data_IF_922765876682
#
_entry.id   IF_922765876682
#
_cell.length_a   1.000
_cell.length_b   1.000
_cell.length_c   1.000
_cell.angle_alpha   90.00
_cell.angle_beta   90.00
_cell.angle_gamma   90.00
#
_symmetry.space_group_name_H-M   'P 1'
#
loop_
_entity.id
_entity.type
_entity.pdbx_description
1 polymer ?
#
# COMPACT_ATOMS: atom_id res chain seq x y z
N UNK A 1 4.76 -13.16 17.43
CA UNK A 1 3.09 -12.54 16.70
C UNK A 1 3.57 -12.03 15.93
N UNK A 2 2.52 -12.18 15.05
CA UNK A 2 2.66 -11.47 13.70
C UNK A 2 1.21 -10.32 13.52
N UNK A 3 1.87 -9.57 12.98
CA UNK A 3 1.14 -8.47 12.64
C UNK A 3 0.79 -8.37 11.20
N UNK A 4 -0.63 -7.95 10.48
CA UNK A 4 -0.70 -7.67 9.52
C UNK A 4 -1.17 -6.04 9.43
N UNK A 5 -1.11 -5.79 8.31
CA UNK A 5 -1.42 -3.91 8.14
C UNK A 5 -1.89 -4.23 6.48
N UNK A 6 -3.11 -3.82 6.81
CA UNK A 6 -4.46 -3.39 5.67
C UNK A 6 -4.25 -2.83 4.91
N UNK A 7 -3.61 -2.25 3.61
CA UNK A 7 -3.51 -1.00 2.83
C UNK A 7 -5.09 -1.03 2.11
N UNK A 8 -6.11 -0.22 3.04
CA UNK A 8 -7.51 -0.29 2.92
C UNK A 8 -7.60 -0.01 1.61
N UNK A 9 -7.40 1.04 1.04
CA UNK A 9 -8.05 1.52 -0.50
C UNK A 9 -7.49 0.67 -1.35
N UNK A 10 -6.07 0.30 -1.30
CA UNK A 10 -5.60 -0.84 -2.66
C UNK A 10 -6.22 -2.01 -2.47
N UNK A 11 -7.37 -2.17 -1.53
CA UNK A 11 -8.29 -3.65 -1.05
C UNK A 11 -9.66 -3.52 -1.30
N UNK A 12 -10.04 -2.29 -0.78
CA UNK A 12 -11.16 -1.91 -1.75
C UNK A 12 -11.42 -1.14 -2.52
N UNK A 13 -10.40 -0.78 -3.94
CA UNK A 13 -10.50 -0.52 -5.20
C UNK A 13 -10.82 -1.93 -5.80
N UNK A 14 -9.73 -3.10 -5.20
CA UNK A 14 -9.82 -4.38 -5.87
C UNK A 14 -11.26 -5.04 -5.77
N UNK A 15 -11.94 -4.92 -4.54
CA UNK A 15 -12.95 -5.37 -4.40
C UNK A 15 -14.05 -4.75 -5.32
N UNK A 16 -14.10 -3.74 -5.60
CA UNK A 16 -14.77 -2.81 -6.18
C UNK A 16 -14.55 -3.44 -7.74
N UNK A 17 -13.53 -3.03 -8.50
CA UNK A 17 -13.26 -4.06 -9.77
C UNK A 17 -13.16 -4.93 -9.96
N UNK A 18 -13.21 -6.23 -8.66
CA UNK A 18 -13.28 -7.30 -8.77
C UNK A 18 -14.21 -8.09 -8.73
N UNK A 19 -15.69 -7.19 -7.95
CA UNK A 19 -16.85 -8.02 -7.85
C UNK A 19 -18.26 -7.10 -8.55
N UNK A 20 -19.18 -8.17 -9.00
CA UNK A 20 -19.96 -7.17 -10.20
C UNK A 20 -20.56 -5.88 -9.03
N UNK A 21 -20.75 -4.97 -9.64
CA UNK A 21 -21.59 -3.99 -9.09
C UNK A 21 -23.06 -4.25 -8.71
N UNK A 22 -23.96 -5.26 -9.42
CA UNK A 22 -25.20 -6.09 -9.20
C UNK A 22 -25.04 -6.52 -7.83
N UNK A 23 -24.44 -7.11 -6.50
CA UNK A 23 -24.10 -7.01 -5.76
C UNK A 23 -24.72 -5.88 -4.94
N UNK A 24 -26.22 -5.79 -4.41
CA UNK A 24 -26.90 -4.52 -4.01
C UNK A 24 -27.45 -5.28 -2.02
N UNK A 25 -27.35 -4.15 -1.30
CA UNK A 25 -27.92 -4.20 -0.15
C UNK A 25 -29.89 -4.02 -0.90
N UNK A 26 -30.64 -4.24 0.49
CA UNK A 26 -31.73 -4.05 0.17
C UNK A 26 -32.43 -3.13 -0.20
N UNK A 27 -31.67 -1.86 -0.25
CA UNK A 27 -32.41 -0.70 -0.50
C UNK A 27 -31.89 -0.12 -1.79
N UNK A 28 -30.76 -0.80 -2.52
CA UNK A 28 -30.45 -0.83 -3.41
C UNK A 28 -29.07 -0.41 -3.82
N UNK A 29 -28.18 -0.06 -2.88
CA UNK A 29 -27.09 0.44 -2.57
C UNK A 29 -25.96 -0.55 -2.87
N UNK A 30 -25.10 -0.35 -4.35
CA UNK A 30 -24.04 -1.08 -4.41
C UNK A 30 -23.02 -1.47 -3.20
N UNK A 31 -22.54 -2.84 -3.12
CA UNK A 31 -22.08 -3.50 -1.76
C UNK A 31 -20.43 -4.47 -2.04
N UNK A 32 -20.72 -4.32 -3.74
CA UNK A 32 -19.50 -5.01 -3.87
C UNK A 32 -18.21 -5.14 -3.14
N UNK A 33 -17.61 -3.51 -2.92
CA UNK A 33 -16.20 -2.99 -2.43
C UNK A 33 -16.23 -3.89 -1.16
N UNK A 34 -17.60 -3.75 -0.35
CA UNK A 34 -17.74 -4.18 1.06
C UNK A 34 -17.59 -5.68 1.16
N UNK A 35 -18.44 -6.19 0.71
CA UNK A 35 -18.16 -7.83 0.36
C UNK A 35 -16.77 -8.52 0.10
N UNK A 36 -16.06 -7.61 -1.01
CA UNK A 36 -14.72 -8.28 -1.42
C UNK A 36 -13.72 -7.63 -0.67
N UNK A 37 -14.08 -6.47 0.03
CA UNK A 37 -12.89 -6.14 1.28
C UNK A 37 -13.06 -7.34 2.73
N UNK A 38 -14.41 -7.56 2.97
CA UNK A 38 -14.22 -8.64 3.86
C UNK A 38 -14.10 -10.10 3.32
N UNK A 39 -14.25 -10.77 2.34
CA UNK A 39 -13.74 -11.73 1.98
C UNK A 39 -12.51 -11.77 1.73
N UNK A 40 -11.88 -10.85 0.93
CA UNK A 40 -10.46 -11.07 1.41
C UNK A 40 -9.52 -10.85 2.30
N UNK A 41 -10.37 -9.95 3.28
CA UNK A 41 -9.69 -10.07 4.33
C UNK A 41 -9.78 -11.19 5.68
N UNK A 42 -10.60 -11.74 5.38
CA UNK A 42 -11.26 -13.18 6.16
C UNK A 42 -10.11 -14.54 5.77
N UNK A 43 -10.69 -14.03 4.27
CA UNK A 43 -9.44 -15.61 4.00
C UNK A 43 -7.90 -14.92 4.24
N UNK A 44 -7.53 -13.99 4.31
CA UNK A 44 -6.21 -13.55 4.84
C UNK A 44 -5.56 -13.65 5.82
N UNK A 45 -6.80 -13.38 7.06
CA UNK A 45 -6.49 -13.67 8.37
C UNK A 45 -6.20 -15.24 8.24
N UNK A 46 -7.33 -16.26 7.96
CA UNK A 46 -7.16 -17.53 8.10
C UNK A 46 -5.67 -18.23 7.29
N UNK A 47 -5.50 -17.51 6.27
CA UNK A 47 -3.96 -17.74 5.70
C UNK A 47 -2.43 -17.83 6.94
N UNK A 48 -2.75 -16.55 7.03
CA UNK A 48 -1.36 -16.30 8.01
C UNK A 48 -1.80 -15.75 9.32
N UNK A 49 -2.72 -16.35 9.78
CA UNK A 49 -2.93 -16.49 11.00
C UNK A 49 -2.32 -15.41 11.96
N UNK A 50 -2.55 -13.81 11.64
CA UNK A 50 -2.24 -13.04 12.71
C UNK A 50 -2.77 -12.68 13.82
N UNK A 51 -1.70 -12.36 14.64
CA UNK A 51 -2.71 -11.98 16.30
C UNK A 51 -2.82 -10.79 16.44
N UNK A 52 -2.22 -9.48 15.71
CA UNK A 52 -2.54 -8.59 15.88
C UNK A 52 -2.84 -7.99 14.22
N UNK A 53 -3.83 -7.22 13.92
CA UNK A 53 -4.60 -6.70 12.66
C UNK A 53 -4.78 -4.83 12.62
N UNK A 54 -4.51 -4.51 11.80
CA UNK A 54 -4.87 -3.21 11.59
C UNK A 54 -5.05 -2.50 9.87
N UNK A 55 -6.12 -2.05 10.11
CA UNK A 55 -6.55 -1.01 8.85
C UNK A 55 -6.36 -0.03 8.81
N UNK A 56 -4.86 0.34 7.76
CA UNK A 56 -4.44 1.04 7.24
C UNK A 56 -5.59 2.21 6.59
N UNK A 57 -5.05 3.75 6.44
CA UNK A 57 -6.24 4.77 5.92
C UNK A 57 -5.29 6.11 5.14
N UNK A 58 -5.53 6.59 4.23
CA UNK A 58 -5.39 7.81 3.60
C UNK A 58 -5.65 8.55 4.78
N UNK A 59 -4.93 9.21 5.72
CA UNK A 59 -5.56 10.58 6.02
C UNK A 59 -5.46 11.81 4.63
N UNK A 60 -4.68 11.57 4.00
CA UNK A 60 -4.07 12.52 3.31
C UNK A 60 -3.87 11.65 1.92
N UNK A 61 -4.61 11.28 0.91
CA UNK A 61 -4.22 10.20 -0.76
C UNK A 61 -3.17 10.51 -1.45
N UNK A 62 -3.12 12.40 -1.33
CA UNK A 62 -2.55 13.25 -1.81
C UNK A 62 -1.54 14.47 -0.91
N UNK A 63 -0.61 14.11 -0.14
CA UNK A 63 -0.19 14.78 0.82
C UNK A 63 0.12 16.13 0.56
N UNK A 64 0.34 17.35 1.17
CA UNK A 64 0.33 18.89 0.91
C UNK A 64 2.06 18.68 0.81
N UNK A 65 2.97 17.72 1.77
CA UNK A 65 4.73 17.91 1.41
C UNK A 65 5.15 17.41 0.51
N UNK A 66 4.12 16.15 -0.11
CA UNK A 66 4.61 15.68 -1.58
C UNK A 66 4.60 16.51 -2.67
N UNK A 67 3.05 17.06 -2.49
CA UNK A 67 3.08 18.13 -3.60
C UNK A 67 4.18 19.39 -3.41
N UNK A 68 4.11 19.63 -2.47
CA UNK A 68 4.70 21.21 -2.79
C UNK A 68 6.49 20.77 -2.84
N UNK A 69 6.86 19.52 -2.95
CA UNK A 69 7.79 18.73 -3.81
C UNK A 69 8.02 18.87 -4.76
N UNK A 70 6.63 18.81 -5.84
CA UNK A 70 6.42 17.62 -6.87
C UNK A 70 4.98 18.03 -7.33
N UNK A 71 4.75 19.25 -7.66
CA UNK A 71 3.27 19.56 -7.87
C UNK A 71 2.24 18.68 -8.71
N UNK A 72 3.22 18.11 -9.66
CA UNK A 72 2.59 16.85 -10.61
C UNK A 72 2.35 15.58 -9.91
N UNK A 73 2.69 15.58 -8.80
CA UNK A 73 2.38 14.28 -7.84
C UNK A 73 1.37 13.55 -8.00
N UNK A 74 0.53 12.50 -8.43
CA UNK A 74 -0.36 11.97 -8.23
C UNK A 74 -1.92 13.38 -9.07
N UNK A 75 -0.95 14.36 -10.11
CA UNK A 75 -1.68 15.18 -10.18
C UNK A 75 -2.59 14.18 -11.32
N UNK A 76 -3.20 13.38 -12.02
CA UNK A 76 -3.41 12.43 -13.26
C UNK A 76 -4.61 12.13 -12.55
N UNK A 77 -4.86 12.24 -10.81
CA UNK A 77 -6.08 11.26 -10.32
C UNK A 77 -6.93 12.51 -10.00
N UNK A 78 -6.79 13.53 -9.85
CA UNK A 78 -7.54 14.58 -9.53
C UNK A 78 -8.38 15.14 -9.86
N UNK A 79 -10.00 14.74 -9.57
CA UNK A 79 -11.12 15.46 -10.14
C UNK A 79 -11.31 16.86 -10.17
N UNK A 80 -12.59 17.19 -11.14
CA UNK A 80 -12.62 18.67 -11.28
C UNK A 80 -13.31 19.24 -10.31
N UNK A 81 -13.33 18.55 -9.17
CA UNK A 81 -13.99 19.64 -7.97
C UNK A 81 -12.27 19.80 -6.83
N UNK A 82 -11.22 19.17 -7.28
CA UNK A 82 -10.21 18.92 -6.57
C UNK A 82 -10.12 17.71 -5.65
N UNK A 83 -10.91 16.64 -5.34
CA UNK A 83 -10.74 15.34 -4.65
C UNK A 83 -10.00 14.55 -5.92
N UNK A 84 -10.14 13.53 -5.11
CA UNK A 84 -9.35 12.33 -5.85
C UNK A 84 -10.72 11.26 -6.91
N UNK A 85 -10.16 10.82 -8.28
CA UNK A 85 -11.20 10.84 -9.00
C UNK A 85 -11.48 9.13 -8.72
N UNK A 86 -12.78 9.31 -7.82
CA UNK A 86 -13.24 8.08 -7.37
C UNK A 86 -14.46 7.67 -7.85
N UNK A 87 -14.93 5.94 -8.63
CA UNK A 87 -15.83 5.51 -8.90
C UNK A 87 -17.38 6.34 -8.50
N UNK A 88 -18.16 6.53 -8.64
CA UNK A 88 -19.60 6.75 -7.98
C UNK A 88 -20.23 5.65 -7.42
N UNK A 89 -20.14 4.98 -6.93
CA UNK A 89 -20.51 3.52 -7.07
C UNK A 89 -19.65 2.63 -5.87
N UNK A 90 -18.34 3.43 -5.96
CA UNK A 90 -17.27 3.29 -4.82
C UNK A 90 -17.70 3.94 -3.30
N UNK A 91 -17.54 5.21 -3.56
CA UNK A 91 -18.07 6.53 -2.20
C UNK A 91 -18.70 5.80 -1.54
N UNK A 92 -19.85 5.90 -1.88
CA UNK A 92 -21.10 5.45 -0.56
C UNK A 92 -20.77 3.92 0.27
N UNK A 93 -19.94 3.64 -0.47
CA UNK A 93 -19.49 2.02 0.18
C UNK A 93 -18.83 1.76 1.33
N UNK A 94 -17.97 3.22 1.12
CA UNK A 94 -16.71 3.70 1.73
C UNK A 94 -16.77 3.86 3.75
N UNK A 95 -17.64 5.01 4.20
CA UNK A 95 -18.17 5.16 5.06
C UNK A 95 -18.93 3.45 5.51
N UNK A 96 -19.53 3.39 4.70
CA UNK A 96 -20.49 1.65 5.33
C UNK A 96 -19.13 0.85 5.70
N UNK A 97 -18.42 0.65 4.99
CA UNK A 97 -17.30 -0.06 5.64
C UNK A 97 -16.56 0.27 6.45
N UNK A 98 -16.14 1.21 6.76
CA UNK A 98 -15.65 2.03 8.31
C UNK A 98 -16.37 1.82 9.40
N UNK A 99 -17.67 2.09 9.18
CA UNK A 99 -18.48 1.60 10.13
C UNK A 99 -18.63 0.39 10.88
N UNK A 100 -18.48 -0.80 9.91
CA UNK A 100 -18.30 -1.78 10.00
C UNK A 100 -17.20 -2.79 10.73
N UNK A 101 -15.82 -2.00 10.58
CA UNK A 101 -14.69 -2.48 10.68
C UNK A 101 -14.83 -1.87 12.12
N UNK A 102 -15.51 -0.24 12.71
CA UNK A 102 -15.48 0.08 13.78
C UNK A 102 -16.13 -1.37 14.84
N UNK A 103 -17.71 -1.33 13.97
CA UNK A 103 -18.24 -2.36 14.85
C UNK A 103 -17.29 -3.99 15.14
N UNK A 104 -16.97 -4.55 13.94
CA UNK A 104 -15.98 -5.33 14.29
C UNK A 104 -14.65 -5.13 15.04
N UNK A 105 -14.07 -4.18 15.73
CA UNK A 105 -13.48 -3.79 16.66
C UNK A 105 -12.19 -4.36 15.84
N UNK A 106 -12.11 -3.52 14.35
CA UNK A 106 -10.76 -3.48 13.64
C UNK A 106 -10.39 -1.93 14.03
N UNK A 107 -9.27 -1.97 14.74
CA UNK A 107 -8.42 -1.02 14.42
C UNK A 107 -8.13 -0.26 13.05
N UNK A 108 -8.37 0.72 12.65
CA UNK A 108 -8.45 1.73 11.46
C UNK A 108 -7.62 2.88 11.90
N UNK A 109 -6.75 3.00 11.36
CA UNK A 109 -5.90 4.27 11.52
C UNK A 109 -5.29 4.88 10.29
N UNK A 110 -5.57 6.52 10.17
CA UNK A 110 -5.31 7.18 9.36
C UNK A 110 -4.77 8.46 10.23
N UNK A 111 -3.48 8.94 9.34
CA UNK A 111 -3.11 10.18 9.99
C UNK A 111 -3.13 11.23 8.98
N UNK A 112 -3.27 12.59 9.53
CA UNK A 112 -3.66 14.11 8.58
C UNK A 112 -2.37 14.05 8.01
N UNK A 113 -2.57 14.69 6.68
CA UNK A 113 -1.23 14.80 5.19
C UNK A 113 -0.89 13.85 5.59
N UNK A 114 -0.93 12.32 4.94
CA UNK A 114 0.11 10.86 5.16
C UNK A 114 -0.64 10.29 4.66
N UNK A 115 -0.03 9.73 3.87
CA UNK A 115 -0.63 8.55 3.31
C UNK A 115 -0.83 7.17 4.07
N UNK A 116 -1.45 5.89 3.72
CA UNK A 116 -1.87 4.76 3.86
C UNK A 116 -0.52 3.81 3.89
N UNK A 117 0.35 4.35 3.07
CA UNK A 117 1.61 3.73 2.57
C UNK A 117 2.79 4.37 3.95
N UNK A 118 2.57 5.30 4.41
CA UNK A 118 3.44 6.08 5.27
C UNK A 118 2.94 6.08 6.36
N UNK A 119 1.75 5.50 6.90
CA UNK A 119 1.09 4.72 8.11
C UNK A 119 1.62 3.70 8.25
N UNK A 120 1.47 2.34 7.34
CA UNK A 120 2.24 1.43 7.18
C UNK A 120 3.86 0.98 7.07
N UNK A 121 4.17 2.30 6.81
CA UNK A 121 5.80 2.39 6.76
C UNK A 121 6.49 2.81 8.72
N UNK A 122 5.77 3.57 8.76
CA UNK A 122 6.03 4.15 10.28
C UNK A 122 5.39 2.91 11.27
N UNK A 123 4.37 2.27 11.24
CA UNK A 123 4.08 1.23 11.62
C UNK A 123 5.56 0.15 11.45
N UNK A 124 5.66 -0.47 10.75
CA UNK A 124 6.69 -1.68 10.03
C UNK A 124 8.05 -1.07 10.09
N UNK A 125 8.79 -0.27 10.58
CA UNK A 125 9.41 0.43 11.19
C UNK A 125 9.83 0.36 12.59
N UNK A 126 9.00 0.43 13.24
CA UNK A 126 8.77 0.09 14.81
C UNK A 126 8.55 -0.96 15.05
N UNK A 127 7.65 -1.98 14.37
CA UNK A 127 8.09 -3.26 14.68
C UNK A 127 8.71 -4.09 14.77
N UNK A 128 8.97 -5.28 15.39
CA UNK A 128 9.76 -6.19 16.05
C UNK A 128 9.96 -7.32 15.31
N UNK A 129 8.76 -7.92 15.11
CA UNK A 129 8.10 -9.25 14.48
C UNK A 129 7.45 -9.28 13.23
N UNK A 130 7.42 -10.36 12.39
CA UNK A 130 6.83 -10.78 11.20
C UNK A 130 5.68 -9.89 11.34
N UNK A 131 5.81 -9.31 10.11
CA UNK A 131 4.65 -8.57 9.33
C UNK A 131 4.03 -8.63 8.01
N UNK A 132 3.18 -8.51 7.82
CA UNK A 132 2.14 -9.10 6.38
C UNK A 132 1.49 -7.74 6.20
N UNK A 133 1.97 -7.26 4.87
CA UNK A 133 1.53 -5.86 4.47
C UNK A 133 1.15 -5.96 3.37
N UNK A 134 -0.71 -5.84 3.80
CA UNK A 134 -1.45 -6.42 2.79
C UNK A 134 -1.87 -5.43 1.55
N UNK A 135 -1.44 -5.51 0.21
CA UNK A 135 -1.88 -4.61 -0.80
C UNK A 135 -1.52 -4.88 -2.22
N UNK A 136 -2.27 -4.27 -3.25
CA UNK A 136 -1.62 -4.06 -4.55
C UNK A 136 -1.33 -2.84 -4.78
N UNK A 137 -0.19 -2.03 -4.22
CA UNK A 137 0.78 -1.30 -4.67
C UNK A 137 2.08 -1.92 -4.51
N UNK A 138 2.79 -1.53 -5.72
CA UNK A 138 4.51 -1.94 -5.46
C UNK A 138 5.13 -1.03 -5.33
N UNK A 139 4.92 0.21 -4.19
CA UNK A 139 5.82 1.10 -3.88
C UNK A 139 5.98 0.45 -2.30
N UNK A 140 4.99 -0.38 -1.46
CA UNK A 140 5.41 -1.22 -0.42
C UNK A 140 6.36 -1.85 -0.84
N UNK A 141 6.55 -2.72 -1.81
CA UNK A 141 7.71 -3.28 -1.73
C UNK A 141 9.08 -2.93 -1.05
N UNK A 142 9.03 -1.50 -0.81
CA UNK A 142 10.39 -0.68 -0.56
C UNK A 142 10.61 -1.44 1.21
N UNK A 143 9.64 -1.53 1.62
CA UNK A 143 9.28 -2.05 3.12
C UNK A 143 9.62 -3.58 3.52
N UNK A 144 9.99 -4.10 2.18
CA UNK A 144 10.28 -5.48 2.57
C UNK A 144 11.90 -5.77 3.27
N UNK A 145 11.46 -6.34 4.30
CA UNK A 145 12.95 -6.22 5.54
C UNK A 145 12.91 -7.87 6.02
N UNK A 146 13.98 -8.51 5.72
CA UNK A 146 14.70 -9.76 5.64
C UNK A 146 14.43 -10.07 7.43
N UNK A 147 15.46 -9.48 8.00
CA UNK A 147 16.09 -9.77 9.83
C UNK A 147 14.20 -9.52 10.50
N UNK A 148 13.18 -8.60 9.91
CA UNK A 148 12.02 -8.82 10.67
C UNK A 148 10.60 -9.57 10.12
N UNK A 149 11.47 -10.12 9.21
CA UNK A 149 10.60 -11.10 8.47
C UNK A 149 9.09 -10.24 7.81
N UNK A 150 9.07 -8.93 7.48
CA UNK A 150 8.37 -7.97 6.50
C UNK A 150 8.07 -8.29 5.50
N UNK A 151 7.01 -8.94 4.73
CA UNK A 151 6.32 -9.26 3.59
C UNK A 151 5.46 -8.71 2.91
N UNK A 152 5.43 -8.69 1.77
CA UNK A 152 4.20 -8.23 1.10
C UNK A 152 3.40 -9.39 0.51
N UNK A 153 1.80 -8.87 0.65
CA UNK A 153 0.89 -9.93 0.49
C UNK A 153 0.06 -8.73 -0.93
N UNK A 154 0.77 -9.47 -2.02
CA UNK A 154 0.55 -8.37 -2.81
C UNK A 154 -0.19 -8.66 -4.13
N UNK A 155 -1.31 -8.43 -4.34
CA UNK A 155 -2.99 -8.65 -4.80
C UNK A 155 -2.90 -8.85 -6.00
N UNK A 156 -2.17 -8.43 -6.84
CA UNK A 156 -2.03 -7.98 -7.99
C UNK A 156 -2.54 -9.29 -9.49
N UNK A 157 -2.61 -10.72 -8.62
CA UNK A 157 -3.57 -12.04 -9.36
C UNK A 157 -4.45 -12.07 -8.31
N UNK A 158 -4.99 -11.70 -7.87
CA UNK A 158 -5.75 -11.35 -7.00
C UNK A 158 -6.13 -12.25 -5.81
N UNK A 159 -6.74 -12.51 -5.18
CA UNK A 159 -6.53 -13.16 -3.43
C UNK A 159 -6.23 -14.42 -3.37
N UNK A 160 -6.60 -15.77 -4.32
CA UNK A 160 -6.24 -16.82 -4.29
C UNK A 160 -4.77 -17.34 -4.99
N UNK A 161 -4.27 -16.17 -5.58
CA UNK A 161 -2.99 -16.57 -6.25
C UNK A 161 -2.19 -15.13 -6.16
N UNK A 162 -2.38 -14.64 -5.30
CA UNK A 162 -0.87 -13.85 -4.51
C UNK A 162 0.36 -14.21 -4.25
N UNK A 163 0.93 -13.28 -4.67
CA UNK A 163 2.50 -13.13 -4.36
C UNK A 163 2.89 -12.61 -2.94
N UNK A 164 3.62 -13.50 -2.38
CA UNK A 164 4.17 -13.08 -1.05
C UNK A 164 5.85 -12.74 -1.33
N UNK A 165 5.66 -11.43 -1.11
CA UNK A 165 6.88 -10.71 -1.90
C UNK A 165 8.39 -10.46 -1.08
N UNK A 166 9.21 -10.95 -0.81
CA UNK A 166 10.61 -10.61 0.06
C UNK A 166 11.83 -10.78 -0.86
N UNK A 167 12.60 -10.31 -0.56
CA UNK A 167 14.04 -9.89 -1.07
C UNK A 167 14.16 -10.62 -2.49
N UNK A 168 13.62 -12.06 -2.14
CA UNK A 168 14.38 -13.25 -2.83
C UNK A 168 13.42 -13.02 -4.38
N UNK A 169 12.06 -12.48 -4.05
CA UNK A 169 10.74 -12.81 -5.15
C UNK A 169 11.38 -11.34 -6.11
N UNK A 170 11.70 -9.94 -5.04
CA UNK A 170 12.05 -8.85 -5.76
C UNK A 170 13.18 -9.23 -6.88
N UNK A 171 14.31 -9.54 -5.84
CA UNK A 171 15.41 -9.96 -7.28
C UNK A 171 15.41 -11.01 -8.22
N UNK A 172 14.48 -11.66 -7.86
CA UNK A 172 13.89 -12.89 -9.24
C UNK A 172 12.95 -11.74 -10.49
N UNK A 173 12.30 -10.66 -10.01
CA UNK A 173 11.31 -10.40 -10.47
C UNK A 173 12.25 -9.31 -11.54
N UNK A 174 13.09 -8.24 -10.44
CA UNK A 174 13.48 -7.15 -11.14
C UNK A 174 15.21 -7.19 -12.05
N UNK A 175 15.39 -8.52 -11.58
CA UNK A 175 17.14 -8.64 -11.57
C UNK A 175 17.67 -7.67 -11.28
N UNK A 176 17.46 -7.63 -10.12
CA UNK A 176 18.39 -6.12 -8.79
C UNK A 176 18.53 -7.53 -7.68
N UNK A 177 19.59 -6.56 -6.45
CA UNK A 177 19.55 -6.70 -5.07
C UNK A 177 17.99 -6.90 -4.41
N UNK A 178 17.37 -7.55 -3.81
CA UNK A 178 16.25 -7.47 -3.08
C UNK A 178 15.92 -6.03 -2.27
N UNK A 179 17.47 -5.35 -1.72
CA UNK A 179 17.02 -4.82 -0.90
C UNK A 179 17.22 -3.06 -1.56
N UNK A 180 17.58 -3.29 -3.22
CA UNK A 180 17.38 -2.23 -3.88
C UNK A 180 16.11 -1.32 -4.45
N UNK A 181 14.69 -2.11 -4.52
CA UNK A 181 13.24 -1.95 -4.67
C UNK A 181 13.24 -0.22 -4.82
N UNK A 182 13.77 0.55 -4.26
CA UNK A 182 13.44 2.06 -3.45
C UNK A 182 14.35 2.90 -4.64
N UNK A 183 15.67 2.10 -4.17
CA UNK A 183 16.36 2.80 -5.74
C UNK A 183 16.16 2.44 -7.39
N UNK A 184 15.33 1.36 -7.52
CA UNK A 184 15.35 1.23 -8.35
C UNK A 184 13.75 2.26 -9.07
N UNK A 185 13.01 2.22 -8.14
CA UNK A 185 11.79 2.88 -8.47
C UNK A 185 11.71 4.24 -8.42
N UNK A 186 12.82 4.90 -7.92
CA UNK A 186 13.41 6.39 -7.93
C UNK A 186 14.00 6.51 -9.43
N UNK A 187 14.64 5.53 -9.64
CA UNK A 187 15.11 5.95 -10.87
C UNK A 187 14.69 5.44 -12.02
N UNK A 188 13.58 4.34 -12.36
CA UNK A 188 12.21 3.97 -13.52
C UNK A 188 11.58 4.56 -13.27
N UNK A 189 10.67 6.06 -12.29
CA UNK A 189 9.79 6.29 -12.60
C UNK A 189 8.50 5.55 -11.96
N UNK A 190 7.47 6.37 -11.73
CA UNK A 190 5.92 5.54 -11.52
C UNK A 190 5.04 6.46 -12.31
N UNK A 191 4.53 5.70 -13.39
CA UNK A 191 3.38 6.37 -14.00
C UNK A 191 1.92 6.74 -13.52
N UNK A 192 1.73 5.55 -12.52
CA UNK A 192 0.97 5.78 -11.81
C UNK A 192 0.58 6.85 -11.12
N UNK A 193 1.79 7.02 -10.20
CA UNK A 193 1.58 8.33 -9.67
C UNK A 193 2.45 9.38 -10.25
N UNK A 194 2.44 9.82 -11.57
CA UNK A 194 2.71 10.86 -12.42
C UNK A 194 4.17 11.24 -11.91
N UNK A 195 4.80 10.03 -11.54
CA UNK A 195 6.37 10.32 -10.74
C UNK A 195 7.27 9.97 -12.31
N UNK A 196 8.20 10.77 -13.05
CA UNK A 196 8.77 10.76 -14.11
C UNK A 196 9.84 9.99 -14.30
N UNK A 197 10.78 9.66 -13.08
CA UNK A 197 11.79 8.94 -12.83
C UNK A 197 12.94 10.18 -13.25
N UNK A 198 14.15 9.25 -13.53
CA UNK A 198 15.64 9.90 -14.40
C UNK A 198 14.96 9.77 -15.81
N UNK A 199 15.30 11.08 -16.33
CA UNK A 199 14.82 10.75 -17.78
C UNK A 199 15.80 10.32 -18.64
N UNK A 200 15.03 9.03 -19.39
CA UNK A 200 15.83 8.63 -20.53
C UNK A 200 16.51 7.55 -19.66
N UNK A 201 16.07 6.94 -18.61
CA UNK A 201 16.95 6.10 -17.31
C UNK A 201 15.72 5.15 -17.42
N UNK A 202 15.10 3.98 -18.33
CA UNK A 202 13.90 3.24 -17.76
C UNK A 202 14.13 2.32 -17.39
N UNK A 203 13.42 1.11 -16.65
CA UNK A 203 13.73 -0.35 -15.91
C UNK A 203 14.88 -0.92 -16.04
N UNK A 204 15.34 -1.23 -17.46
CA UNK A 204 16.59 -2.12 -17.45
C UNK A 204 17.83 -1.29 -17.25
N UNK A 205 17.42 0.23 -17.45
CA UNK A 205 18.66 0.80 -16.85
C UNK A 205 18.81 1.37 -15.61
N UNK A 206 17.52 1.21 -14.83
CA UNK A 206 17.33 1.38 -13.37
C UNK A 206 18.15 0.39 -12.47
N UNK A 207 17.58 -0.78 -13.34
CA UNK A 207 18.05 -1.96 -13.00
C UNK A 207 19.89 -2.59 -12.49
N UNK A 208 20.42 -1.82 -13.87
CA UNK A 208 21.80 -2.13 -13.96
C UNK A 208 22.47 -1.15 -12.66
N UNK A 209 21.19 0.37 -12.29
CA UNK A 209 22.12 1.04 -11.53
C UNK A 209 22.22 0.07 -10.24
N UNK A 210 20.86 -0.63 -10.00
CA UNK A 210 20.69 -1.03 -8.14
C UNK A 210 21.58 -2.15 -8.34
N UNK A 211 22.35 -2.36 -9.34
CA UNK A 211 22.89 -4.10 -9.29
C UNK A 211 24.49 -3.63 -9.03
N UNK A 212 24.48 -2.07 -8.73
CA UNK A 212 26.21 -1.19 -8.69
C UNK A 212 25.98 -0.47 -8.00
N UNK A 213 24.93 0.03 -7.15
CA UNK A 213 24.83 0.92 -6.00
C UNK A 213 23.76 0.69 -5.36
N UNK A 214 24.08 1.26 -3.85
CA UNK A 214 22.94 1.13 -2.80
C UNK A 214 22.26 1.75 -2.71
N UNK A 215 22.14 3.35 -3.03
CA UNK A 215 21.86 4.18 -3.20
C UNK A 215 21.78 5.46 -4.51
N UNK A 216 20.57 6.49 -3.82
CA UNK A 216 20.61 7.40 -5.23
C UNK A 216 21.77 8.96 -4.92
N UNK A 217 22.29 8.97 -3.71
CA UNK A 217 23.35 9.89 -3.87
C UNK A 217 24.72 8.91 -4.18
N UNK A 218 24.84 7.48 -3.92
CA UNK A 218 25.92 6.69 -4.59
C UNK A 218 26.04 6.78 -6.17
N UNK A 219 24.93 6.99 -6.36
CA UNK A 219 24.89 6.62 -7.93
C UNK A 219 25.01 8.05 -8.63
N UNK A 220 24.83 9.11 -7.86
CA UNK A 220 25.33 10.21 -8.58
C UNK A 220 26.53 10.75 -8.19
N UNK A 221 27.39 10.75 -6.97
CA UNK A 221 28.58 10.59 -6.59
C UNK A 221 29.46 10.20 -7.95
N UNK A 222 29.03 8.88 -7.99
CA UNK A 222 30.10 8.17 -9.29
C UNK A 222 29.43 8.33 -10.12
N UNK A 223 28.57 8.72 -10.97
CA UNK A 223 28.20 9.67 -12.41
C UNK A 223 29.13 10.57 -12.41
N UNK A 224 29.24 11.76 -11.44
CA UNK A 224 30.14 13.04 -10.95
C UNK A 224 31.33 12.75 -11.33
N UNK A 225 32.23 11.31 -10.62
CA UNK A 225 33.25 11.25 -10.48
C UNK A 225 33.62 10.54 -11.72
N UNK A 226 32.69 9.96 -12.67
CA UNK A 226 33.35 9.41 -13.76
C UNK A 226 33.56 8.04 -13.63
N UNK A 227 32.96 7.11 -12.66
CA UNK A 227 33.07 5.74 -11.77
C UNK A 227 32.59 5.12 -13.30
N UNK A 228 34.02 3.84 -13.64
CA UNK A 228 33.85 3.16 -14.97
C UNK A 228 32.79 2.27 -14.46
N UNK A 229 31.99 1.85 -13.32
CA UNK A 229 30.48 1.14 -12.69
C UNK A 229 29.84 1.93 -13.87
N UNK A 230 29.70 2.72 -14.55
CA UNK A 230 28.39 3.62 -15.03
C UNK A 230 28.92 3.95 -16.44
N UNK A 231 27.96 3.57 -17.28
CA UNK A 231 28.72 3.55 -18.82
C UNK A 231 28.29 5.02 -19.08
N UNK A 232 29.06 5.96 -19.82
CA UNK A 232 28.61 7.33 -19.90
C UNK A 232 27.46 8.14 -20.36
N UNK A 233 26.38 7.40 -21.23
CA UNK A 233 24.97 7.78 -21.24
C UNK A 233 24.71 7.50 -20.07
N UNK A 234 24.93 6.39 -18.83
CA UNK A 234 23.82 7.25 -17.78
C UNK A 234 24.50 7.97 -16.89
N UNK A 235 26.15 7.85 -16.78
CA UNK A 235 26.38 9.09 -15.91
C UNK A 235 25.95 10.36 -16.39
N UNK A 236 25.80 10.80 -17.65
CA UNK A 236 25.29 11.88 -18.49
C UNK A 236 23.99 11.86 -17.95
N UNK A 237 23.38 10.69 -17.56
CA UNK A 237 21.78 10.63 -17.43
C UNK A 237 20.99 11.22 -15.94
N UNK A 238 22.09 10.59 -14.98
CA UNK A 238 22.41 10.65 -13.49
C UNK A 238 22.52 12.48 -13.50
N UNK A 239 23.92 12.83 -14.29
CA UNK A 239 24.16 14.17 -13.87
C UNK A 239 23.02 15.70 -14.84
N UNK A 240 22.28 15.30 -15.52
CA UNK A 240 21.36 15.94 -16.25
C UNK A 240 19.87 16.10 -15.49
N UNK A 241 19.48 14.82 -14.68
CA UNK A 241 18.53 14.62 -13.75
C UNK A 241 18.86 15.18 -12.17
N UNK A 242 20.09 15.45 -11.65
CA UNK A 242 20.02 16.17 -10.80
C UNK A 242 19.15 16.61 -9.64
N UNK A 243 18.08 17.52 -10.33
CA UNK A 243 17.25 18.04 -9.74
C UNK A 243 16.23 17.33 -8.95
N UNK A 244 15.81 16.39 -9.65
CA UNK A 244 14.71 15.25 -9.44
C UNK A 244 15.36 14.40 -8.53
N UNK A 245 16.58 14.02 -8.44
CA UNK A 245 17.07 13.40 -8.08
C UNK A 245 17.77 13.75 -6.47
N UNK A 246 17.70 14.75 -5.86
CA UNK A 246 17.37 15.45 -5.54
C UNK A 246 16.22 15.12 -4.09
N UNK A 247 15.42 15.43 -4.98
CA UNK A 247 14.19 15.29 -4.59
C UNK A 247 13.58 13.88 -4.03
N UNK A 248 13.66 13.05 -4.89
CA UNK A 248 13.30 11.77 -5.31
C UNK A 248 13.18 10.60 -3.98
N UNK A 249 14.00 10.92 -3.01
CA UNK A 249 14.00 10.02 -2.10
C UNK A 249 13.10 10.70 -0.80
N UNK A 250 12.96 11.79 -0.61
CA UNK A 250 11.45 12.38 0.05
C UNK A 250 10.25 12.13 -0.70
N UNK A 251 9.92 12.24 -2.10
CA UNK A 251 8.86 12.13 -3.05
C UNK A 251 8.90 10.84 -2.68
N UNK A 252 9.40 9.67 -2.93
CA UNK A 252 9.54 8.27 -3.39
C UNK A 252 9.17 7.50 -2.37
N UNK A 253 10.44 7.82 -1.58
CA UNK A 253 10.46 6.54 0.14
C UNK A 253 8.55 7.04 0.70
N UNK A 254 8.31 5.49 1.77
CA UNK A 254 7.08 6.13 2.43
C UNK A 254 8.16 6.68 3.57
N UNK A 255 7.18 7.44 4.80
CA UNK A 255 7.76 7.96 5.56
C UNK A 255 7.61 6.68 7.12
N UNK A 256 8.79 7.18 7.75
CA UNK A 256 8.59 6.35 8.85
C UNK A 256 8.74 7.10 10.28
N UNK A 257 8.58 8.05 10.62
CA UNK A 257 8.08 8.78 11.20
C UNK A 257 6.59 9.90 11.25
N UNK A 258 5.86 9.31 10.77
CA UNK A 258 4.34 9.79 10.32
C UNK A 258 3.87 9.79 12.39
N UNK A 259 2.84 11.19 12.65
CA UNK A 259 2.32 11.22 14.10
C UNK A 259 1.59 10.26 14.63
N UNK A 260 1.80 8.59 14.48
CA UNK A 260 0.64 7.43 15.14
C UNK A 260 0.13 7.81 16.12
N UNK A 261 -1.02 7.64 16.48
CA UNK A 261 -0.74 7.75 17.93
C UNK A 261 -0.98 6.40 18.97
N UNK A 262 -0.82 6.73 19.80
CA UNK A 262 -0.82 4.86 20.29
C UNK A 262 -2.22 4.44 21.00
N UNK A 263 -2.14 3.57 20.17
CA UNK A 263 -3.44 2.53 19.87
C UNK A 263 -2.47 0.83 19.88
N UNK A 264 -4.09 -0.03 20.48
CA UNK A 264 -3.97 -1.30 20.36
C UNK A 264 -4.26 -1.90 18.77
N UNK A 265 -2.79 -2.08 18.95
CA UNK A 265 -3.30 -3.31 17.19
C UNK A 265 -3.56 -4.54 17.87
N UNK A 266 -4.54 -5.14 18.83
CA UNK A 266 -4.47 -6.34 19.19
C UNK A 266 -5.92 -6.61 18.15
N UNK A 267 -5.92 -7.84 17.64
CA UNK A 267 -6.91 -8.53 16.86
C UNK A 267 -7.89 -8.16 18.06
N UNK A 268 -9.32 -8.18 17.30
CA UNK A 268 -10.68 -8.35 18.67
C UNK A 268 -10.77 -9.70 18.77
N UNK A 269 -10.87 -10.10 20.08
CA UNK A 269 -11.27 -11.36 20.36
C UNK A 269 -13.10 -11.50 21.02
N UNK A 270 -13.49 -10.72 20.93
CA UNK A 270 -14.94 -10.84 20.53
C UNK A 270 -15.69 -9.96 20.49
N UNK A 271 -17.03 -9.72 19.70
CA UNK A 271 -17.52 -8.62 19.61
C UNK A 271 -17.82 -7.33 20.52
N UNK A 272 -18.06 -6.42 20.01
CA UNK A 272 -18.28 -5.34 21.66
C UNK A 272 -19.91 -5.43 21.52
N UNK A 273 -20.57 -6.07 20.50
CA UNK A 273 -22.05 -5.95 20.37
C UNK A 273 -22.49 -6.51 19.08
N UNK A 274 -22.99 -8.18 19.44
CA UNK A 274 -23.31 -8.84 17.91
C UNK A 274 -24.33 -8.60 17.53
N UNK A 275 -25.51 -7.64 18.26
CA UNK A 275 -26.51 -7.32 17.88
C UNK A 275 -26.51 -6.53 16.82
N UNK A 276 -25.23 -5.11 17.31
CA UNK A 276 -25.37 -4.22 16.10
C UNK A 276 -24.99 -4.65 14.86
N UNK A 277 -23.59 -5.58 15.10
CA UNK A 277 -23.31 -6.54 14.07
C UNK A 277 -24.71 -7.38 13.18
N UNK A 278 -25.12 -8.01 13.40
CA UNK A 278 -26.28 -8.74 12.82
C UNK A 278 -27.41 -8.06 12.27
N UNK A 279 -27.44 -7.03 12.66
CA UNK A 279 -28.54 -5.36 12.15
C UNK A 279 -27.91 -4.81 11.35
N UNK A 280 -26.47 -4.77 11.09
CA UNK A 280 -25.69 -3.92 10.22
C UNK A 280 -25.79 -5.35 8.63
N UNK A 281 -25.28 -6.14 9.20
CA UNK A 281 -25.68 -7.40 8.16
C UNK A 281 -26.66 -7.55 7.30
N UNK A 282 -28.04 -7.43 8.01
CA UNK A 282 -29.49 -7.20 7.70
C UNK A 282 -29.46 -6.19 6.72
N UNK A 283 -28.76 -5.09 7.40
CA UNK A 283 -29.49 -3.32 6.58
C UNK A 283 -28.54 -3.62 5.52
N UNK A 284 -27.52 -4.10 5.19
CA UNK A 284 -26.40 -3.67 4.19
C UNK A 284 -26.03 -5.61 3.10
N UNK A 285 -27.39 -6.06 3.48
CA UNK A 285 -27.32 -7.38 2.71
C UNK A 285 -25.88 -8.56 2.77
N UNK A 286 -25.25 -8.02 3.77
CA UNK A 286 -23.92 -8.88 3.47
C UNK A 286 -23.69 -10.21 4.04
N UNK A 287 -24.71 -10.94 4.71
CA UNK A 287 -25.08 -12.35 4.58
C UNK A 287 -23.47 -13.36 4.93
N UNK A 288 -23.25 -13.60 3.73
CA UNK A 288 -22.27 -14.63 4.46
C UNK A 288 -20.75 -14.16 4.26
N UNK A 289 -20.45 -12.86 3.72
CA UNK A 289 -19.51 -12.17 4.20
C UNK A 289 -18.93 -11.68 5.72
N UNK A 290 -19.77 -11.38 6.32
CA UNK A 290 -20.14 -11.63 7.69
C UNK A 290 -19.67 -12.70 8.54
N UNK A 291 -20.42 -13.73 8.00
CA UNK A 291 -20.09 -15.35 8.57
C UNK A 291 -18.33 -15.42 8.97
N UNK A 292 -18.11 -15.32 7.76
CA UNK A 292 -16.61 -15.81 7.50
C UNK A 292 -15.43 -14.43 8.09
N UNK A 293 -15.78 -13.34 8.35
CA UNK A 293 -14.86 -12.69 8.69
C UNK A 293 -15.49 -12.88 10.50
N UNK A 294 -16.29 -13.34 11.02
CA UNK A 294 -16.36 -13.75 12.49
C UNK A 294 -15.79 -14.81 12.31
N UNK A 295 -15.77 -15.55 11.80
CA UNK A 295 -15.25 -17.23 12.03
C UNK A 295 -13.91 -16.90 11.80
N UNK A 296 -13.40 -16.10 10.83
CA UNK A 296 -11.78 -15.64 10.39
C UNK A 296 -11.13 -14.77 12.35
N UNK A 297 -12.06 -14.06 12.57
CA UNK A 297 -11.74 -12.93 13.62
C UNK A 297 -11.93 -14.18 15.14
N UNK A 298 -11.90 -15.72 15.09
CA UNK A 298 -12.32 -16.43 15.35
C UNK A 298 -12.86 -16.62 16.55
N UNK A 299 -14.46 -16.11 16.54
CA UNK A 299 -15.20 -15.82 17.42
C UNK A 299 -16.41 -16.94 17.36
#
# INVERSE_FOLDING_TARGET
MTLMLIDSASLWYRAYYGMPDTLLAPDGTPVNAIKGFLDMSARLIQKYQPNRLIACLDGDWRPSWRVELFPEYKANRIAADGEEEEPDLLTPQIPILLDLLDLLGIPVIGVDDYEADDVIATISAKEVGPTRIVTGDRDLFQLVESTKDIKIVYLAKGISAHDLVDHAWIANKYEIPGDRYALFAMIRGDASDGLPGVRGIGEKGAAIIANKFASLPEALAAALSGDSRLKPLLQRKLIEGVEYIEIAPKLVNCATDAPIPDLSHAMPKRPQDMTAIEDFRFKYGLGTSIDRMIDALGW
#
